data_IF_835728679487
#
_entry.id   IF_835728679487
#
_cell.length_a   1.000
_cell.length_b   1.000
_cell.length_c   1.000
_cell.angle_alpha   90.00
_cell.angle_beta   90.00
_cell.angle_gamma   90.00
#
_symmetry.space_group_name_H-M   'P 1'
#
loop_
_entity.id
_entity.type
_entity.pdbx_description
1 polymer ?
#
# COMPACT_ATOMS: atom_id res chain seq x y z
N UNK A 1 61.89 36.82 57.79
CA UNK A 1 62.46 35.21 56.56
C UNK A 1 60.80 34.47 56.51
N UNK A 2 60.05 35.70 54.99
CA UNK A 2 58.70 35.18 54.97
C UNK A 2 59.02 34.67 53.29
N UNK A 3 58.80 33.20 53.06
CA UNK A 3 58.28 32.33 52.33
C UNK A 3 56.94 32.66 51.78
N UNK A 4 57.07 33.02 50.37
CA UNK A 4 55.39 33.25 49.53
C UNK A 4 55.56 31.87 48.88
N UNK A 5 54.36 31.77 49.11
CA UNK A 5 53.97 30.31 48.40
C UNK A 5 53.35 30.57 47.09
N UNK A 6 53.69 30.47 46.30
CA UNK A 6 52.73 30.58 44.72
C UNK A 6 51.97 29.75 44.33
N UNK A 7 50.64 29.63 44.33
CA UNK A 7 49.72 28.86 43.83
C UNK A 7 48.99 28.75 42.36
N UNK A 8 49.41 27.93 41.69
CA UNK A 8 49.64 27.61 40.19
C UNK A 8 48.20 27.15 39.91
N UNK A 9 47.45 27.80 39.07
CA UNK A 9 45.95 27.89 38.68
C UNK A 9 46.39 26.87 37.33
N UNK A 10 46.25 25.47 37.11
CA UNK A 10 46.05 25.20 36.62
C UNK A 10 44.28 25.05 35.73
N UNK A 11 44.33 25.93 34.35
CA UNK A 11 42.72 26.26 33.73
C UNK A 11 42.57 24.47 33.48
N UNK A 12 41.54 24.22 33.27
CA UNK A 12 41.13 23.11 32.50
C UNK A 12 40.42 23.79 31.35
N UNK A 13 40.66 23.44 30.04
CA UNK A 13 40.20 23.78 28.74
C UNK A 13 38.81 22.48 28.75
N UNK A 14 37.54 22.61 28.68
CA UNK A 14 36.65 21.71 28.19
C UNK A 14 36.69 21.81 26.89
N UNK A 15 37.55 20.44 26.04
CA UNK A 15 37.39 20.83 24.55
C UNK A 15 35.45 20.33 24.22
N UNK A 16 34.37 20.87 24.46
CA UNK A 16 33.19 19.96 23.86
C UNK A 16 33.21 19.70 22.67
N UNK A 17 33.09 18.40 22.16
CA UNK A 17 33.46 17.57 21.12
C UNK A 17 31.74 17.74 20.58
N UNK A 18 31.32 18.61 19.91
CA UNK A 18 29.90 18.89 18.80
C UNK A 18 29.91 17.40 18.02
N UNK A 19 29.61 16.38 18.68
CA UNK A 19 29.52 15.08 17.27
C UNK A 19 27.85 16.13 16.97
N UNK A 20 27.85 15.89 15.41
CA UNK A 20 26.93 16.09 14.13
C UNK A 20 26.77 14.92 14.04
N UNK A 21 25.77 14.40 14.11
CA UNK A 21 24.76 13.38 14.18
C UNK A 21 24.69 13.87 12.33
N UNK A 22 25.14 13.10 11.87
CA UNK A 22 24.39 12.67 10.46
C UNK A 22 23.06 13.13 10.25
N UNK A 23 22.19 14.42 9.41
CA UNK A 23 20.89 14.15 9.56
C UNK A 23 20.39 13.75 8.26
N UNK A 24 19.89 12.41 8.08
CA UNK A 24 19.23 11.63 7.39
C UNK A 24 18.34 12.01 6.74
N UNK A 25 18.15 12.50 5.48
CA UNK A 25 17.38 12.87 4.72
C UNK A 25 16.37 12.10 5.13
N UNK A 26 14.98 12.88 5.41
CA UNK A 26 13.26 11.97 5.54
C UNK A 26 13.24 11.03 4.06
N UNK A 27 12.57 9.84 4.29
CA UNK A 27 12.24 8.73 2.98
C UNK A 27 11.66 9.78 2.01
N UNK A 28 11.97 9.29 0.81
CA UNK A 28 11.24 9.73 -0.01
C UNK A 28 9.50 9.61 0.28
N UNK A 29 8.37 10.50 0.22
CA UNK A 29 7.07 10.71 0.21
C UNK A 29 6.74 10.94 1.61
N UNK A 30 7.73 10.78 2.75
CA UNK A 30 7.14 11.38 4.00
C UNK A 30 7.42 12.65 4.39
N UNK A 31 6.67 13.53 4.82
CA UNK A 31 6.57 14.74 5.43
C UNK A 31 6.45 15.09 7.15
N UNK A 32 6.16 16.18 7.44
CA UNK A 32 5.92 16.28 8.83
C UNK A 32 4.48 15.95 9.44
N UNK A 33 3.63 15.83 8.99
CA UNK A 33 2.15 15.20 9.05
C UNK A 33 2.15 13.53 8.62
N UNK A 34 2.60 12.84 7.47
CA UNK A 34 2.58 11.83 7.02
C UNK A 34 3.61 10.88 6.75
N UNK A 35 3.95 10.37 7.59
CA UNK A 35 5.11 9.35 7.71
C UNK A 35 5.43 8.08 7.41
N UNK A 36 4.24 7.58 6.13
CA UNK A 36 4.89 6.46 5.44
C UNK A 36 4.87 5.28 6.66
N UNK A 37 4.97 4.13 6.38
CA UNK A 37 5.61 3.80 5.11
C UNK A 37 4.95 4.16 3.70
N UNK A 38 5.65 4.44 2.52
CA UNK A 38 4.96 4.81 1.55
C UNK A 38 6.01 3.56 0.13
N UNK A 39 5.61 3.19 -0.41
CA UNK A 39 5.35 2.04 -1.94
C UNK A 39 4.78 2.93 -2.67
N UNK A 40 5.18 1.59 -3.92
CA UNK A 40 4.37 1.76 -5.26
C UNK A 40 3.87 0.56 -5.52
N UNK A 41 2.51 0.03 -5.59
CA UNK A 41 2.09 -0.52 -6.35
C UNK A 41 2.15 -0.56 -7.98
N UNK A 42 3.39 -1.69 -8.45
CA UNK A 42 4.05 -1.55 -9.84
C UNK A 42 2.80 -1.92 -10.87
N UNK A 43 1.70 -2.36 -10.54
CA UNK A 43 0.67 -2.40 -11.87
C UNK A 43 0.92 -0.77 -12.60
N UNK A 44 1.02 -0.31 -12.07
CA UNK A 44 1.21 1.68 -12.59
C UNK A 44 2.26 1.40 -12.99
N UNK A 45 2.86 1.06 -13.42
CA UNK A 45 4.26 0.77 -14.19
C UNK A 45 3.75 -0.10 -15.78
N UNK A 46 2.67 -1.18 -15.19
CA UNK A 46 3.00 -2.16 -16.00
C UNK A 46 3.15 -2.61 -17.73
N UNK A 47 2.79 -1.05 -18.02
CA UNK A 47 3.33 -0.77 -19.87
C UNK A 47 4.71 -0.94 -20.11
N UNK A 48 5.30 -0.28 -19.27
CA UNK A 48 6.84 -0.12 -19.23
C UNK A 48 7.68 -1.45 -19.16
N UNK A 49 7.07 -2.33 -17.80
CA UNK A 49 7.48 -3.35 -17.32
C UNK A 49 7.43 -4.54 -18.43
N UNK A 50 6.23 -4.40 -19.49
CA UNK A 50 6.18 -5.28 -20.45
C UNK A 50 7.40 -4.99 -21.36
N UNK A 51 8.12 -4.13 -21.76
CA UNK A 51 9.60 -4.19 -22.59
C UNK A 51 10.60 -4.09 -21.70
N UNK A 52 10.73 -3.47 -20.31
CA UNK A 52 11.80 -3.59 -19.97
C UNK A 52 11.72 -3.11 -18.01
N UNK A 53 12.07 -4.77 -17.51
CA UNK A 53 11.63 -4.47 -16.44
C UNK A 53 13.22 -4.06 -15.89
N UNK A 54 13.80 -4.12 -15.53
CA UNK A 54 15.01 -3.24 -15.28
C UNK A 54 15.31 -2.44 -15.34
N UNK A 55 14.86 -1.65 -16.40
CA UNK A 55 15.06 0.01 -16.51
C UNK A 55 13.79 0.26 -15.78
N UNK A 56 12.52 0.27 -15.75
CA UNK A 56 11.51 0.31 -15.05
C UNK A 56 12.08 0.58 -13.81
N UNK A 57 12.39 -0.56 -12.93
CA UNK A 57 12.90 -0.89 -11.70
C UNK A 57 13.93 0.24 -10.97
N UNK A 58 14.59 0.44 -12.38
CA UNK A 58 15.70 1.80 -12.10
C UNK A 58 15.44 2.92 -12.30
N UNK A 59 14.34 3.48 -12.68
CA UNK A 59 13.60 4.70 -12.88
C UNK A 59 12.56 4.64 -11.00
N UNK A 60 12.33 3.49 -10.30
CA UNK A 60 11.38 3.13 -9.42
C UNK A 60 12.30 3.73 -8.20
N UNK A 61 13.40 3.02 -8.64
CA UNK A 61 14.90 3.59 -7.66
C UNK A 61 15.37 4.62 -7.73
N UNK A 62 15.03 5.72 -8.39
CA UNK A 62 15.59 6.65 -9.10
C UNK A 62 14.44 7.56 -8.38
N UNK A 63 12.90 7.67 -8.45
CA UNK A 63 12.02 8.06 -7.33
C UNK A 63 12.47 7.88 -6.01
N UNK A 64 13.37 7.13 -5.63
CA UNK A 64 13.66 6.90 -3.96
C UNK A 64 12.82 5.89 -3.10
N UNK A 65 12.14 5.18 -4.36
CA UNK A 65 10.99 4.20 -3.59
C UNK A 65 11.91 3.45 -3.27
N UNK A 66 11.38 2.68 -1.52
CA UNK A 66 12.11 1.71 -1.37
C UNK A 66 11.07 0.27 -0.67
N UNK A 67 10.10 0.26 -1.43
CA UNK A 67 9.10 -0.84 -0.99
C UNK A 67 8.00 -0.66 -1.84
N UNK A 68 7.93 -1.90 -2.54
CA UNK A 68 6.74 -2.18 -3.91
C UNK A 68 5.81 -3.22 -3.12
N UNK A 69 4.92 -3.29 -3.64
CA UNK A 69 3.49 -4.16 -4.06
C UNK A 69 3.44 -4.83 -5.23
N UNK A 70 3.41 -6.01 -5.50
CA UNK A 70 3.91 -6.69 -6.75
C UNK A 70 2.36 -7.11 -7.53
N UNK A 71 2.09 -6.68 -8.66
CA UNK A 71 1.00 -7.69 -9.38
C UNK A 71 1.56 -8.74 -10.25
N UNK A 72 2.74 -8.42 -10.86
CA UNK A 72 3.30 -10.13 -11.19
C UNK A 72 5.04 -10.15 -10.99
N UNK A 73 5.31 -11.41 -11.56
CA UNK A 73 6.93 -11.19 -11.43
C UNK A 73 7.29 -10.35 -12.77
N UNK A 74 6.46 -10.19 -13.91
CA UNK A 74 6.31 -9.72 -15.38
C UNK A 74 7.21 -10.55 -16.51
N UNK A 75 7.24 -12.03 -16.27
CA UNK A 75 7.79 -13.11 -16.62
C UNK A 75 9.30 -13.54 -15.96
N UNK A 76 9.70 -13.01 -15.37
CA UNK A 76 10.68 -13.60 -14.40
C UNK A 76 10.35 -14.81 -13.39
N UNK A 77 11.06 -16.08 -12.99
CA UNK A 77 11.19 -16.73 -12.25
C UNK A 77 11.06 -15.85 -10.63
N UNK A 78 10.66 -15.72 -9.43
CA UNK A 78 10.73 -15.58 -8.58
C UNK A 78 11.44 -15.00 -7.85
N UNK A 79 12.36 -15.68 -7.55
CA UNK A 79 13.65 -15.72 -7.35
C UNK A 79 14.82 -14.91 -8.03
N UNK A 80 14.50 -14.61 -9.40
CA UNK A 80 15.22 -13.77 -10.09
C UNK A 80 14.64 -12.34 -9.92
N UNK A 81 13.55 -12.10 -10.02
CA UNK A 81 12.67 -10.76 -9.59
C UNK A 81 12.86 -10.05 -8.38
N UNK A 82 13.17 -10.98 -7.07
CA UNK A 82 13.33 -10.39 -6.00
C UNK A 82 14.75 -10.36 -5.97
N UNK A 83 15.75 -10.84 -6.69
CA UNK A 83 17.19 -10.29 -6.57
C UNK A 83 17.05 -9.05 -7.35
N UNK A 84 16.05 -8.89 -8.69
CA UNK A 84 16.39 -7.59 -9.06
C UNK A 84 15.62 -6.43 -8.31
N UNK A 85 15.07 -6.61 -7.52
CA UNK A 85 14.32 -5.73 -6.76
C UNK A 85 15.52 -5.38 -5.92
N UNK A 86 16.04 -6.65 -4.90
CA UNK A 86 16.97 -6.05 -4.00
C UNK A 86 18.10 -5.92 -4.40
N UNK A 87 18.98 -5.69 -5.88
CA UNK A 87 19.79 -4.98 -6.34
C UNK A 87 19.62 -3.58 -6.16
N UNK A 88 18.09 -2.70 -6.09
CA UNK A 88 18.15 -1.63 -6.26
C UNK A 88 17.46 -1.05 -5.03
N UNK A 89 17.74 -1.90 -3.69
CA UNK A 89 17.25 -1.51 -2.56
C UNK A 89 15.46 -1.44 -2.29
N UNK A 90 14.93 -2.10 -2.94
CA UNK A 90 13.68 -2.19 -3.56
C UNK A 90 12.95 -3.13 -2.52
N UNK A 91 12.13 -3.06 -1.44
CA UNK A 91 11.71 -4.80 -0.48
C UNK A 91 9.80 -4.67 -1.24
N UNK A 92 10.36 -5.91 -1.53
CA UNK A 92 8.37 -6.53 -2.05
C UNK A 92 7.78 -6.13 -0.58
N UNK A 93 6.62 -6.07 -0.33
CA UNK A 93 5.82 -6.05 1.01
C UNK A 93 4.78 -7.03 0.93
N UNK A 94 3.99 -6.90 -0.43
CA UNK A 94 2.71 -7.30 -0.36
C UNK A 94 2.83 -7.68 -2.16
N UNK A 95 2.13 -8.76 -2.32
CA UNK A 95 1.55 -9.33 -3.82
C UNK A 95 -0.08 -9.24 -4.03
N UNK A 96 -0.68 -8.99 -5.15
CA UNK A 96 -1.26 -9.84 -5.81
C UNK A 96 -1.29 -11.12 -6.49
N UNK A 97 -2.13 -12.43 -5.97
CA UNK A 97 -2.64 -13.34 -6.92
C UNK A 97 -4.05 -13.38 -7.40
N UNK A 98 -3.63 -14.55 -8.14
CA UNK A 98 -5.20 -14.87 -8.79
C UNK A 98 -6.59 -15.62 -7.34
N UNK A 99 -7.38 -14.98 -7.85
CA UNK A 99 -8.41 -15.68 -6.93
C UNK A 99 -8.58 -17.27 -7.07
N UNK A 100 -8.44 -17.47 -8.62
CA UNK A 100 -8.76 -19.38 -8.71
C UNK A 100 -7.30 -19.65 -7.96
N UNK A 101 -6.39 -19.19 -7.36
CA UNK A 101 -5.13 -19.50 -7.49
C UNK A 101 -5.02 -19.93 -5.80
N UNK A 102 -5.93 -18.93 -5.15
CA UNK A 102 -6.33 -18.92 -3.59
C UNK A 102 -7.50 -20.65 -3.38
N UNK A 103 -8.37 -20.35 -4.47
CA UNK A 103 -9.19 -21.81 -4.44
C UNK A 103 -8.92 -22.74 -4.88
N UNK A 104 -7.49 -22.78 -5.41
CA UNK A 104 -7.48 -24.08 -5.95
C UNK A 104 -6.20 -24.85 -5.15
N UNK A 105 -5.34 -24.33 -5.16
CA UNK A 105 -3.98 -24.13 -4.03
C UNK A 105 -3.38 -23.10 -3.34
N UNK A 106 -4.13 -23.01 -2.27
CA UNK A 106 -3.24 -21.28 -1.51
C UNK A 106 -2.03 -21.97 -0.63
N UNK A 107 -1.72 -23.04 -1.18
CA UNK A 107 -0.10 -23.49 -0.36
C UNK A 107 1.14 -22.81 -0.97
N UNK A 108 0.83 -23.56 -2.59
CA UNK A 108 1.37 -23.21 -4.14
C UNK A 108 1.66 -21.19 -3.95
N UNK A 109 0.36 -20.48 -3.69
CA UNK A 109 0.66 -19.16 -3.24
C UNK A 109 1.39 -18.88 -2.40
N UNK A 110 1.45 -19.12 -1.23
CA UNK A 110 2.39 -19.06 0.19
C UNK A 110 3.79 -19.16 -0.44
N UNK A 111 3.71 -20.48 -0.69
CA UNK A 111 5.67 -20.52 -1.11
C UNK A 111 6.12 -19.86 -1.98
N UNK A 112 5.57 -19.36 -3.22
CA UNK A 112 5.65 -18.25 -4.30
C UNK A 112 6.10 -16.88 -3.61
N UNK A 113 5.12 -16.81 -2.46
CA UNK A 113 5.05 -15.27 -1.55
C UNK A 113 6.25 -15.02 -0.61
N UNK A 114 6.91 -16.46 -0.39
CA UNK A 114 7.76 -16.56 0.29
C UNK A 114 9.09 -16.63 -0.68
N UNK A 115 9.11 -17.35 -1.51
CA UNK A 115 10.18 -16.86 -2.37
C UNK A 115 10.43 -15.76 -2.71
N UNK A 116 9.46 -14.77 -3.24
CA UNK A 116 9.40 -13.33 -3.37
C UNK A 116 9.72 -12.86 -1.96
N UNK A 117 9.69 -13.04 -0.47
CA UNK A 117 10.14 -12.69 0.28
C UNK A 117 9.09 -11.82 0.74
N UNK A 118 7.79 -11.68 0.76
CA UNK A 118 6.70 -10.87 1.04
C UNK A 118 6.37 -11.33 2.63
N UNK A 119 5.57 -10.15 2.89
CA UNK A 119 4.82 -10.21 4.22
C UNK A 119 3.05 -10.28 4.07
N UNK A 120 3.03 -9.92 3.06
CA UNK A 120 1.29 -9.85 2.60
C UNK A 120 1.58 -10.86 1.41
N UNK A 121 -0.05 -11.29 1.40
CA UNK A 121 -0.15 -12.36 0.03
C UNK A 121 -1.61 -11.78 -0.28
N UNK A 122 -2.05 -10.98 -1.61
CA UNK A 122 -3.83 -10.53 -1.64
C UNK A 122 -4.01 -11.60 -2.56
N UNK A 123 -5.58 -10.93 -2.80
CA UNK A 123 -6.30 -11.15 -3.91
C UNK A 123 -7.32 -9.52 -4.41
N UNK A 124 -6.68 -9.09 -5.47
CA UNK A 124 -7.46 -8.23 -6.32
C UNK A 124 -8.63 -8.25 -6.69
N UNK A 125 -9.10 -9.44 -7.19
CA UNK A 125 -10.41 -9.58 -8.27
C UNK A 125 -11.62 -10.94 -7.78
N UNK A 126 -12.45 -10.66 -7.55
CA UNK A 126 -13.32 -12.12 -7.21
C UNK A 126 -13.80 -12.10 -8.50
N UNK A 127 -13.44 -13.45 -9.11
CA UNK A 127 -14.42 -13.15 -10.69
C UNK A 127 -15.76 -13.54 -10.20
N UNK A 128 -16.47 -12.76 -11.74
CA UNK A 128 -18.19 -12.63 -11.49
C UNK A 128 -18.51 -12.77 -12.65
N UNK A 129 -19.68 -12.43 -13.31
CA UNK A 129 -20.13 -12.34 -14.49
C UNK A 129 -21.58 -11.93 -14.01
N UNK A 130 -21.70 -10.06 -14.67
CA UNK A 130 -22.79 -9.02 -14.40
C UNK A 130 -22.20 -8.72 -12.83
N UNK A 131 -23.66 -8.31 -12.22
CA UNK A 131 -23.20 -7.58 -10.70
C UNK A 131 -22.43 -9.00 -9.75
N UNK A 132 -21.84 -8.47 -9.33
CA UNK A 132 -21.29 -9.08 -7.86
C UNK A 132 -22.44 -9.16 -6.82
N UNK A 133 -22.82 -10.35 -6.30
CA UNK A 133 -23.71 -11.27 -5.68
C UNK A 133 -23.94 -12.07 -4.31
N UNK A 134 -24.70 -12.17 -3.65
CA UNK A 134 -24.16 -12.75 -2.26
C UNK A 134 -23.95 -14.13 -2.53
N UNK A 135 -24.29 -14.61 -3.26
CA UNK A 135 -23.65 -16.46 -3.31
C UNK A 135 -22.10 -16.01 -3.73
N UNK A 136 -21.87 -15.08 -4.95
CA UNK A 136 -20.05 -15.28 -5.28
C UNK A 136 -19.25 -14.60 -4.21
N UNK A 137 -19.97 -13.57 -2.80
CA UNK A 137 -19.32 -13.52 -2.24
C UNK A 137 -19.01 -14.07 -0.51
N UNK A 138 -20.25 -15.06 -0.58
CA UNK A 138 -19.98 -16.10 0.61
C UNK A 138 -19.03 -17.70 0.03
N UNK A 139 -19.11 -17.89 -1.46
CA UNK A 139 -17.85 -18.46 -1.86
C UNK A 139 -16.75 -17.93 -1.42
N UNK A 140 -16.63 -16.46 -1.69
CA UNK A 140 -15.26 -15.54 -1.59
C UNK A 140 -14.49 -15.45 0.00
N UNK A 141 -15.53 -15.35 0.71
CA UNK A 141 -15.38 -15.41 2.34
C UNK A 141 -14.83 -16.90 2.60
N UNK A 142 -15.52 -18.05 2.29
CA UNK A 142 -14.98 -19.29 2.42
C UNK A 142 -13.23 -19.43 1.85
N UNK A 143 -13.21 -19.07 0.65
CA UNK A 143 -11.66 -19.06 -0.01
C UNK A 143 -10.59 -18.00 1.06
N UNK A 144 -11.06 -17.05 1.20
CA UNK A 144 -10.28 -16.28 2.38
C UNK A 144 -9.93 -16.22 3.50
N UNK A 145 -10.82 -17.21 4.34
CA UNK A 145 -10.66 -17.54 5.36
C UNK A 145 -9.80 -18.86 5.20
N UNK A 146 -9.76 -19.79 4.24
CA UNK A 146 -8.94 -21.18 4.27
C UNK A 146 -7.74 -20.29 3.88
N UNK A 147 -7.64 -18.81 2.82
CA UNK A 147 -6.33 -18.96 2.44
C UNK A 147 -5.89 -17.92 3.61
N UNK A 148 -6.10 -17.42 4.30
CA UNK A 148 -5.57 -16.73 5.68
C UNK A 148 -5.05 -17.39 6.49
N UNK A 149 -5.88 -18.49 6.69
CA UNK A 149 -5.22 -19.72 7.69
C UNK A 149 -3.86 -20.45 7.13
N UNK A 150 -3.63 -21.06 5.78
CA UNK A 150 -2.63 -21.07 4.54
C UNK A 150 -1.23 -20.19 5.01
N UNK A 151 -1.63 -18.85 4.85
CA UNK A 151 -0.96 -17.68 4.89
C UNK A 151 -0.27 -17.97 6.40
N UNK A 152 -0.94 -18.03 7.27
CA UNK A 152 -0.92 -17.72 8.80
C UNK A 152 0.45 -18.82 9.08
N UNK A 153 0.00 -19.90 8.40
CA UNK A 153 0.92 -21.38 8.89
C UNK A 153 2.65 -20.93 7.74
N UNK A 154 2.97 -19.87 7.16
CA UNK A 154 3.71 -19.92 6.26
C UNK A 154 4.56 -18.38 6.74
N UNK A 155 4.08 -17.90 8.08
CA UNK A 155 4.18 -16.63 8.39
C UNK A 155 3.75 -15.41 7.51
N UNK A 156 2.63 -15.50 6.87
CA UNK A 156 2.18 -14.57 5.71
C UNK A 156 0.82 -13.79 6.47
N UNK A 157 0.53 -12.40 5.93
CA UNK A 157 -0.65 -12.38 5.93
C UNK A 157 -1.50 -12.59 4.47
N UNK A 158 -2.69 -12.60 4.96
CA UNK A 158 -3.49 -12.89 3.86
C UNK A 158 -4.44 -11.49 4.12
N UNK A 159 -4.17 -10.49 2.52
CA UNK A 159 -5.55 -9.78 2.10
C UNK A 159 -6.28 -9.72 0.74
N UNK A 160 -7.49 -8.72 1.19
CA UNK A 160 -8.08 -8.54 0.13
C UNK A 160 -8.20 -6.74 -0.31
N UNK A 161 -8.10 -6.58 -1.45
CA UNK A 161 -8.18 -5.26 -1.89
C UNK A 161 -9.40 -5.18 -2.26
N UNK A 162 -10.11 -4.38 -2.15
CA UNK A 162 -11.74 -3.37 -2.63
C UNK A 162 -11.63 -2.74 -3.59
N UNK A 163 -12.40 -3.11 -4.69
CA UNK A 163 -12.31 -2.94 -6.04
C UNK A 163 -13.97 -2.02 -6.46
N UNK A 164 -14.67 -1.77 -5.20
CA UNK A 164 -15.89 -0.87 -5.38
C UNK A 164 -17.15 -1.58 -5.70
N UNK A 165 -16.94 -3.19 -6.29
CA UNK A 165 -18.28 -3.59 -7.28
C UNK A 165 -18.55 -4.44 -5.61
N UNK A 166 -18.08 -4.19 -4.46
CA UNK A 166 -18.79 -5.27 -3.14
C UNK A 166 -19.40 -4.41 -2.27
N UNK A 167 -19.66 -3.07 -2.95
CA UNK A 167 -21.05 -2.46 -2.36
C UNK A 167 -22.42 -2.57 -3.31
N UNK A 168 -22.44 -3.74 -3.66
CA UNK A 168 -23.93 -4.09 -4.12
C UNK A 168 -24.65 -3.80 -2.39
N UNK A 169 -25.94 -3.37 -2.45
CA UNK A 169 -26.38 -3.46 -1.56
C UNK A 169 -26.82 -5.12 -0.87
N UNK A 170 -26.89 -5.39 0.36
CA UNK A 170 -27.36 -6.63 0.74
C UNK A 170 -27.91 -6.30 2.58
N UNK A 171 -29.08 -6.77 2.69
CA UNK A 171 -29.96 -6.06 3.88
C UNK A 171 -29.91 -4.76 4.19
N UNK A 172 -29.29 -4.56 5.59
CA UNK A 172 -29.26 -3.01 5.83
C UNK A 172 -27.84 -2.40 5.57
N UNK A 173 -27.11 -3.42 4.88
CA UNK A 173 -25.15 -2.74 4.50
C UNK A 173 -25.30 -3.04 2.92
N UNK A 174 -24.11 -3.36 2.67
CA UNK A 174 -23.24 -4.01 1.43
C UNK A 174 -22.97 -5.56 1.45
N UNK A 175 -22.64 -5.80 0.28
CA UNK A 175 -21.92 -7.25 0.64
C UNK A 175 -20.67 -7.27 0.89
N UNK A 176 -19.77 -5.62 1.14
CA UNK A 176 -18.50 -5.72 1.69
C UNK A 176 -18.76 -5.71 2.92
N UNK A 177 -19.99 -5.13 3.65
CA UNK A 177 -20.11 -5.41 5.18
C UNK A 177 -20.12 -7.18 4.99
N UNK A 178 -20.81 -7.86 4.39
CA UNK A 178 -20.80 -9.12 4.83
C UNK A 178 -19.80 -9.72 4.59
N UNK A 179 -18.82 -9.14 3.59
CA UNK A 179 -17.75 -9.55 2.83
C UNK A 179 -16.66 -10.04 4.85
N UNK A 180 -16.50 -8.67 5.22
CA UNK A 180 -15.82 -7.98 6.32
C UNK A 180 -16.06 -8.64 7.65
N UNK A 181 -17.13 -8.93 7.80
CA UNK A 181 -17.50 -9.34 9.32
C UNK A 181 -17.96 -11.15 8.93
N UNK A 182 -17.81 -11.36 8.08
CA UNK A 182 -17.78 -13.01 7.95
C UNK A 182 -16.63 -13.47 7.65
N UNK A 183 -15.60 -13.00 7.30
CA UNK A 183 -13.99 -13.68 7.46
C UNK A 183 -13.65 -13.21 8.87
N UNK A 184 -12.40 -13.94 9.23
CA UNK A 184 -11.36 -14.48 10.48
C UNK A 184 -11.01 -13.18 10.67
N UNK A 185 -11.38 -11.84 11.51
CA UNK A 185 -10.26 -10.68 11.76
C UNK A 185 -8.28 -10.51 11.66
N UNK A 186 -8.31 -12.25 12.61
CA UNK A 186 -6.86 -12.67 12.99
C UNK A 186 -6.26 -13.10 12.05
N UNK A 187 -6.89 -13.95 10.35
CA UNK A 187 -6.74 -14.21 9.51
C UNK A 187 -6.58 -13.58 8.15
N UNK A 188 -7.77 -12.94 7.87
CA UNK A 188 -8.19 -12.26 6.97
C UNK A 188 -8.14 -10.26 7.00
N UNK A 189 -7.09 -9.31 6.76
CA UNK A 189 -6.88 -8.11 6.41
C UNK A 189 -7.77 -7.64 4.93
N UNK A 190 -7.83 -6.00 4.55
CA UNK A 190 -7.77 -5.50 3.59
C UNK A 190 -7.13 -4.75 3.63
N UNK A 191 -7.12 -4.12 1.86
CA UNK A 191 -6.91 -3.15 1.81
C UNK A 191 -7.62 -2.04 1.07
N UNK A 192 -7.73 -1.10 1.78
CA UNK A 192 -8.53 0.73 0.94
C UNK A 192 -7.44 1.02 -0.10
N UNK A 193 -8.39 0.54 -1.53
CA UNK A 193 -8.32 1.67 -2.35
C UNK A 193 -9.11 3.05 -2.12
N UNK A 194 -8.46 3.82 -1.93
CA UNK A 194 -9.38 5.10 -1.89
C UNK A 194 -10.24 5.26 -2.65
N UNK A 195 -9.90 5.49 -4.07
CA UNK A 195 -10.04 5.64 -5.42
C UNK A 195 -11.46 4.55 -5.48
N UNK A 196 -11.77 3.07 -5.60
CA UNK A 196 -12.19 2.45 -5.60
C UNK A 196 -13.73 2.48 -4.04
N UNK A 197 -13.13 3.15 -3.45
CA UNK A 197 -14.10 3.15 -2.04
C UNK A 197 -15.00 4.66 -2.69
N UNK A 198 -14.44 5.67 -3.55
CA UNK A 198 -15.15 6.69 -3.85
C UNK A 198 -15.77 6.56 -5.33
N UNK A 199 -15.62 6.16 -6.21
CA UNK A 199 -16.07 5.81 -7.39
C UNK A 199 -17.66 5.57 -7.25
N UNK A 200 -17.70 4.61 -6.48
CA UNK A 200 -18.68 3.60 -6.37
C UNK A 200 -19.92 4.66 -5.13
N UNK A 201 -19.24 6.06 -4.85
CA UNK A 201 -20.00 6.39 -4.30
C UNK A 201 -19.98 6.69 -2.70
N UNK A 202 -19.11 5.88 -2.37
CA UNK A 202 -18.73 5.10 -0.54
C UNK A 202 -17.62 6.55 -0.01
N UNK A 203 -17.55 6.50 1.59
CA UNK A 203 -17.07 7.87 1.87
C UNK A 203 -15.96 6.41 2.95
N UNK A 204 -14.61 6.79 2.40
CA UNK A 204 -12.97 6.16 2.86
C UNK A 204 -13.13 6.51 4.55
N UNK A 205 -13.45 7.80 5.46
CA UNK A 205 -13.06 8.31 6.22
C UNK A 205 -14.34 7.23 7.35
N UNK A 206 -15.18 7.30 7.02
CA UNK A 206 -16.67 6.25 7.79
C UNK A 206 -16.43 4.62 7.27
N UNK A 207 -15.72 4.15 6.73
CA UNK A 207 -15.43 3.17 6.14
C UNK A 207 -14.00 2.43 7.16
N UNK A 208 -13.34 3.63 7.60
CA UNK A 208 -11.88 3.42 8.01
C UNK A 208 -12.97 3.45 9.42
N UNK A 209 -13.25 4.47 10.14
CA UNK A 209 -14.10 4.40 11.50
C UNK A 209 -14.52 2.81 11.56
N UNK A 210 -15.53 2.73 10.66
CA UNK A 210 -16.23 1.68 10.96
C UNK A 210 -15.54 0.03 11.09
N UNK A 211 -14.53 0.09 10.07
CA UNK A 211 -13.88 -1.48 10.70
C UNK A 211 -11.92 -0.70 10.72
N UNK A 212 -11.74 -0.41 11.27
CA UNK A 212 -10.49 0.27 11.99
C UNK A 212 -9.67 -0.81 12.23
N UNK A 213 -10.17 -1.78 12.35
CA UNK A 213 -9.35 -3.20 12.90
C UNK A 213 -8.90 -3.88 11.50
N UNK A 214 -9.53 -3.41 10.10
CA UNK A 214 -9.73 -4.64 9.06
C UNK A 214 -8.79 -4.06 8.15
N UNK A 215 -8.59 -2.99 8.12
CA UNK A 215 -7.82 -2.33 7.20
C UNK A 215 -5.96 -2.11 8.11
N UNK A 216 -5.36 -2.98 7.04
CA UNK A 216 -3.76 -3.06 7.07
C UNK A 216 -2.71 -2.22 5.74
N UNK A 217 -3.36 -2.37 4.96
CA UNK A 217 -2.92 -1.61 3.80
C UNK A 217 -3.86 -0.89 3.06
N UNK A 218 -3.10 0.71 2.07
CA UNK A 218 -3.85 1.28 1.44
C UNK A 218 -3.48 1.95 0.38
N UNK A 219 -4.01 1.92 -0.92
CA UNK A 219 -3.66 2.42 -2.28
C UNK A 219 -4.11 3.81 -2.11
N UNK A 220 -3.00 4.53 -2.27
CA UNK A 220 -3.27 5.98 -2.59
C UNK A 220 -3.38 6.33 -4.14
N UNK A 221 -4.73 6.41 -4.40
CA UNK A 221 -5.10 6.37 -5.34
C UNK A 221 -6.03 7.85 -5.80
N UNK A 222 -5.53 9.06 -6.23
CA UNK A 222 -6.50 10.31 -6.52
C UNK A 222 -7.57 9.96 -7.76
N UNK A 223 -8.36 10.49 -7.97
CA UNK A 223 -9.45 10.97 -8.76
C UNK A 223 -9.54 11.85 -9.16
N UNK A 224 -9.34 12.22 -10.74
CA UNK A 224 -9.80 13.47 -11.45
C UNK A 224 -11.15 14.13 -11.16
N UNK A 225 -10.97 15.49 -11.13
CA UNK A 225 -11.92 16.04 -10.89
C UNK A 225 -12.75 16.05 -12.16
N UNK A 226 -14.00 15.93 -11.83
CA UNK A 226 -15.51 15.67 -12.91
C UNK A 226 -15.77 14.34 -13.23
N UNK A 227 -14.85 13.46 -12.66
CA UNK A 227 -15.46 11.91 -12.78
C UNK A 227 -16.34 11.37 -12.62
N UNK A 228 -17.41 11.12 -13.38
CA UNK A 228 -18.55 10.48 -13.13
C UNK A 228 -18.61 9.49 -12.08
N UNK A 229 -19.07 9.30 -10.79
CA UNK A 229 -19.41 8.37 -9.49
C UNK A 229 -20.64 7.46 -9.12
N UNK A 230 -20.51 6.68 -8.57
CA UNK A 230 -21.72 5.83 -8.66
C UNK A 230 -22.28 4.28 -9.08
N UNK A 231 -21.02 4.37 -9.98
CA UNK A 231 -20.61 2.92 -10.84
C UNK A 231 -20.15 1.83 -9.34
N UNK A 232 -21.06 0.83 -9.78
CA UNK A 232 -20.47 -0.38 -9.19
C UNK A 232 -19.53 -1.54 -9.70
N UNK A 233 -19.22 -1.11 -11.09
CA UNK A 233 -18.73 -2.02 -11.95
C UNK A 233 -17.23 -2.55 -11.54
N UNK A 234 -16.46 -1.85 -11.04
CA UNK A 234 -14.96 -2.40 -10.63
C UNK A 234 -14.10 -1.76 -11.50
N UNK A 235 -14.63 -0.96 -12.71
CA UNK A 235 -13.44 -0.65 -13.96
C UNK A 235 -13.97 1.01 -14.57
N UNK A 236 -13.18 1.70 -14.52
CA UNK A 236 -13.59 2.87 -15.34
C UNK A 236 -12.35 3.16 -16.47
N UNK A 237 -12.74 4.31 -16.78
CA UNK A 237 -11.52 4.80 -17.90
C UNK A 237 -10.45 5.34 -16.80
N UNK A 238 -8.86 4.29 -17.06
CA UNK A 238 -7.71 4.55 -16.24
C UNK A 238 -7.27 6.16 -16.06
N UNK A 239 -7.42 6.87 -17.47
CA UNK A 239 -7.13 8.73 -17.30
C UNK A 239 -8.02 9.28 -16.21
N UNK A 240 -9.19 8.39 -15.17
CA UNK A 240 -9.83 8.82 -14.49
C UNK A 240 -8.17 9.40 -13.49
N UNK A 241 -7.29 8.82 -13.34
CA UNK A 241 -6.49 8.81 -12.24
C UNK A 241 -5.59 9.81 -12.41
N UNK A 242 -5.17 10.41 -10.96
CA UNK A 242 -4.59 12.05 -10.82
C UNK A 242 -3.73 11.80 -10.24
N UNK A 243 -3.22 12.20 -10.62
CA UNK A 243 -1.50 12.68 -9.07
C UNK A 243 -2.58 13.46 -7.63
N UNK A 244 -1.68 12.51 -6.90
CA UNK A 244 -2.64 13.35 -5.42
C UNK A 244 -2.02 14.46 -5.00
N UNK A 245 -2.97 15.09 -4.14
CA UNK A 245 -3.98 16.35 -4.58
C UNK A 245 -4.48 16.88 -5.88
N UNK A 246 -4.19 16.47 -7.32
CA UNK A 246 -4.57 17.41 -7.98
C UNK A 246 -5.88 16.64 -8.58
N UNK A 247 -6.71 15.85 -7.73
CA UNK A 247 -8.12 14.83 -7.98
C UNK A 247 -8.83 15.86 -6.88
N UNK A 248 -10.28 14.85 -6.67
CA UNK A 248 -11.20 15.46 -6.13
C UNK A 248 -11.13 15.20 -4.51
N UNK A 249 -10.18 13.85 -4.14
CA UNK A 249 -10.37 13.89 -2.89
C UNK A 249 -9.88 14.29 -1.78
N UNK A 250 -10.62 14.24 -0.53
CA UNK A 250 -9.91 15.04 0.38
C UNK A 250 -8.89 14.07 1.38
N UNK A 251 -7.50 14.08 0.41
CA UNK A 251 -6.19 13.52 1.12
C UNK A 251 -6.29 13.92 2.39
N UNK A 252 -6.18 14.80 2.68
CA UNK A 252 -5.71 15.41 4.38
C UNK A 252 -6.75 14.71 5.42
N UNK A 253 -8.43 14.64 5.65
CA UNK A 253 -8.97 14.27 6.19
C UNK A 253 -8.80 12.22 6.23
N UNK A 254 -8.48 11.35 5.20
CA UNK A 254 -8.87 10.56 4.41
C UNK A 254 -6.92 9.88 5.17
N UNK A 255 -6.18 10.86 5.16
CA UNK A 255 -4.69 10.41 5.96
C UNK A 255 -5.13 10.22 6.94
N UNK A 256 -6.00 11.19 7.64
CA UNK A 256 -5.97 11.63 9.17
C UNK A 256 -6.70 10.63 10.04
N UNK A 257 -7.79 9.55 8.89
CA UNK A 257 -8.63 8.50 9.53
C UNK A 257 -7.57 7.38 9.22
N UNK A 258 -6.66 7.38 8.16
CA UNK A 258 -5.42 6.33 8.24
C UNK A 258 -5.02 5.62 9.13
N UNK A 259 -4.33 7.24 9.52
CA UNK A 259 -3.67 7.06 10.84
C UNK A 259 -3.78 6.79 11.89
N UNK A 260 -5.14 7.34 12.07
CA UNK A 260 -5.79 6.83 13.29
C UNK A 260 -6.59 5.18 13.16
N UNK A 261 -6.74 4.48 12.30
CA UNK A 261 -7.27 3.30 12.17
C UNK A 261 -6.56 2.39 12.19
N UNK A 262 -4.91 2.78 12.00
CA UNK A 262 -3.72 2.18 12.39
C UNK A 262 -2.77 0.87 10.84
N UNK A 263 -3.11 2.09 9.89
CA UNK A 263 -2.53 1.72 8.61
C UNK A 263 -1.72 1.29 8.57
N UNK A 264 -0.90 0.47 8.22
CA UNK A 264 0.91 -0.32 8.54
C UNK A 264 1.37 0.25 6.80
N UNK A 265 0.94 -0.08 5.98
CA UNK A 265 1.80 0.31 4.73
C UNK A 265 0.40 1.39 3.78
N UNK A 266 1.10 1.91 2.78
CA UNK A 266 0.48 2.58 1.94
C UNK A 266 1.40 2.54 0.56
N UNK A 267 0.11 2.47 -0.46
CA UNK A 267 1.02 2.29 -1.94
C UNK A 267 0.37 3.34 -2.92
N UNK A 268 1.50 3.76 -3.29
CA UNK A 268 0.76 4.90 -4.75
C UNK A 268 0.22 3.81 -5.62
N UNK A 269 -0.98 4.07 -6.01
CA UNK A 269 -1.04 3.64 -7.46
C UNK A 269 -1.62 4.46 -8.07
N UNK A 270 -1.28 4.39 -9.67
CA UNK A 270 -1.67 5.54 -10.66
C UNK A 270 -1.62 4.60 -12.13
N UNK A 271 -2.72 4.07 -12.60
CA UNK A 271 -2.98 3.75 -13.98
C UNK A 271 -2.66 4.22 -14.99
N UNK A 272 -3.08 5.66 -14.89
CA UNK A 272 -2.98 6.24 -16.30
C UNK A 272 -1.40 6.49 -17.13
N UNK A 273 -1.82 7.09 -18.27
CA UNK A 273 -0.89 6.80 -19.13
C UNK A 273 0.31 7.64 -18.89
N UNK A 274 -0.03 8.37 -17.99
CA UNK A 274 1.12 9.98 -16.97
C UNK A 274 1.52 9.31 -15.81
N UNK A 275 1.40 7.90 -15.54
CA UNK A 275 2.06 7.51 -14.57
C UNK A 275 3.28 8.00 -13.78
N UNK A 276 4.13 8.04 -14.82
CA UNK A 276 5.63 8.21 -14.93
C UNK A 276 5.73 9.35 -14.32
N UNK A 277 4.96 10.26 -14.71
CA UNK A 277 5.10 12.15 -14.78
C UNK A 277 4.33 11.70 -12.80
N UNK A 278 3.27 11.70 -13.07
CA UNK A 278 2.18 11.59 -11.83
C UNK A 278 2.64 11.25 -10.14
N UNK A 279 3.75 10.09 -10.65
CA UNK A 279 4.26 9.25 -9.46
C UNK A 279 4.97 10.33 -8.65
N UNK A 280 5.86 10.82 -9.14
CA UNK A 280 7.06 12.12 -8.38
C UNK A 280 6.19 12.94 -8.21
N UNK A 281 5.25 13.37 -8.40
CA UNK A 281 3.97 14.39 -7.91
C UNK A 281 3.38 14.23 -6.83
N UNK A 282 3.10 12.75 -6.81
CA UNK A 282 2.46 12.36 -5.66
C UNK A 282 3.39 11.95 -4.18
N UNK A 283 4.29 11.84 -4.79
CA UNK A 283 5.31 11.76 -3.45
C UNK A 283 5.67 13.04 -3.23
N UNK A 284 5.79 13.85 -3.77
CA UNK A 284 5.98 15.48 -3.41
C UNK A 284 5.16 16.20 -2.58
N UNK A 285 3.74 15.52 -2.80
CA UNK A 285 2.46 15.96 -2.14
C UNK A 285 2.27 15.08 -0.69
N UNK A 286 2.73 14.62 -0.63
CA UNK A 286 3.08 13.67 0.68
C UNK A 286 4.01 13.56 1.21
N UNK A 287 5.00 14.97 0.96
CA UNK A 287 5.76 15.42 1.98
C UNK A 287 5.39 16.87 2.53
N UNK A 288 4.32 17.22 1.47
CA UNK A 288 3.91 18.73 1.74
C UNK A 288 2.56 18.46 3.09
N UNK A 289 2.08 17.62 2.30
CA UNK A 289 0.26 17.41 3.16
C UNK A 289 0.57 17.35 4.81
N UNK A 290 -0.83 18.35 5.04
CA UNK A 290 -0.64 18.61 6.33
C UNK A 290 -1.95 18.19 7.26
N UNK A 291 -2.10 17.51 7.80
CA UNK A 291 -3.49 16.80 8.64
C UNK A 291 -3.00 16.78 9.92
#
# INVERSE_FOLDING_TARGET
>A
MNSRLAISQAGFFAISLLISLPLTAAPVGTGPSFKGPIGLQLYSLREQFKTNVSGTLDEVKKWGIKYAELATTYGLPADKFKEELASRGIEPIGAHFGYERYRDDAEAVAQEAKALGLKYAGCAWIPHQGDFDEKTCREAIAVFNKAGEIMAKHGLKFFYHVHGYEFQPHGQGTLLDLLITQTDPKMVSYEMDIFWIVFPGQDPVKLLDKYSNRWELMHLKDMRKGTPTGSLSGGTDVKNDAALGAGLMDLPAILAAAKKAGIKWYFIEDESPWSEQQIPQSLKYLEEVKF
#
